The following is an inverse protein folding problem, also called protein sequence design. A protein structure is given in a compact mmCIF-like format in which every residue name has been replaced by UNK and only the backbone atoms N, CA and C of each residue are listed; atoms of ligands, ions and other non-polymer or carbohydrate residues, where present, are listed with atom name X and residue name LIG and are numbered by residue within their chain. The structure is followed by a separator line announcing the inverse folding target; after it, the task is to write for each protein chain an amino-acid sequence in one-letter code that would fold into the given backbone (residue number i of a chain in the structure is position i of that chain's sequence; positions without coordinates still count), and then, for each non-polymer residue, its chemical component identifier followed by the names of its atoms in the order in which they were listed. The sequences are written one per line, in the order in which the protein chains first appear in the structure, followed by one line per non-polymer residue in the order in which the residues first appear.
data_IF_713285367916
#
_entry.id   IF_713285367916
#
_cell.length_a   1.000
_cell.length_b   1.000
_cell.length_c   1.000
_cell.angle_alpha   90.00
_cell.angle_beta   90.00
_cell.angle_gamma   90.00
#
_symmetry.space_group_name_H-M   'P 1'
#
loop_
_entity.id
_entity.type
_entity.pdbx_description
1 polymer ?
#
# COMPACT_ATOMS: atom_id res chain seq x y z
N UNK A 1 2.03 29.92 1.35
CA UNK A 1 3.06 29.99 0.49
C UNK A 1 3.41 28.62 -0.64
N UNK A 2 3.42 29.16 -1.70
CA UNK A 2 3.39 27.55 -2.37
C UNK A 2 4.73 27.04 -2.23
N UNK A 3 5.10 25.83 -1.50
CA UNK A 3 5.99 25.01 -1.99
C UNK A 3 6.23 24.53 -3.10
N UNK A 4 7.60 24.72 -3.39
CA UNK A 4 8.07 23.92 -4.97
C UNK A 4 7.36 22.74 -5.16
N UNK A 5 6.85 22.03 -6.30
CA UNK A 5 6.11 20.71 -6.32
C UNK A 5 6.78 19.77 -6.00
N UNK A 6 5.98 19.00 -5.25
CA UNK A 6 6.92 17.75 -5.06
C UNK A 6 7.86 17.23 -6.60
N UNK A 7 8.85 16.59 -6.99
CA UNK A 7 9.34 16.21 -7.80
C UNK A 7 10.43 15.08 -7.63
N UNK A 8 10.64 14.04 -8.21
CA UNK A 8 11.59 12.94 -8.18
C UNK A 8 12.43 13.21 -9.01
N UNK A 9 13.20 13.32 -8.47
CA UNK A 9 15.12 13.35 -9.24
C UNK A 9 15.59 12.46 -8.69
N UNK A 10 15.92 11.59 -9.72
CA UNK A 10 17.08 10.37 -9.41
C UNK A 10 18.21 10.20 -8.89
N UNK A 11 18.31 11.42 -9.79
CA UNK A 11 20.24 11.82 -10.34
C UNK A 11 20.17 12.83 -8.99
N UNK A 12 19.59 13.47 -8.18
CA UNK A 12 19.90 14.58 -7.18
C UNK A 12 19.51 13.12 -5.88
N UNK A 13 19.16 12.47 -5.66
CA UNK A 13 18.64 11.53 -4.75
C UNK A 13 19.88 10.62 -4.73
N UNK A 14 20.20 10.31 -5.75
CA UNK A 14 21.76 9.28 -5.84
C UNK A 14 22.52 10.20 -5.28
N UNK A 15 23.01 11.77 -5.69
CA UNK A 15 24.13 13.00 -5.34
C UNK A 15 23.89 12.98 -3.81
N UNK A 16 23.02 13.03 -3.33
CA UNK A 16 22.49 13.30 -2.00
C UNK A 16 22.81 12.07 -0.99
N UNK A 17 22.58 10.66 -1.43
CA UNK A 17 22.52 9.71 -0.66
C UNK A 17 23.62 8.82 -0.78
N UNK A 18 24.37 9.11 -2.10
CA UNK A 18 25.94 8.62 -2.29
C UNK A 18 26.64 9.41 -2.80
N UNK A 19 26.60 10.54 -1.96
CA UNK A 19 27.97 11.45 -2.60
C UNK A 19 29.24 11.44 -2.64
N UNK A 20 29.57 10.23 -1.46
CA UNK A 20 31.25 9.73 -1.78
C UNK A 20 31.32 8.91 -3.08
N UNK A 21 30.36 7.91 -3.52
CA UNK A 21 30.58 6.73 -4.47
C UNK A 21 30.04 7.82 -5.84
N UNK A 22 29.20 8.41 -5.78
CA UNK A 22 28.18 9.31 -7.17
C UNK A 22 28.90 9.65 -8.29
N UNK A 23 30.13 9.83 -8.05
CA UNK A 23 31.17 10.24 -8.94
C UNK A 23 31.90 8.77 -10.10
N UNK A 24 31.13 7.92 -8.83
CA UNK A 24 31.80 6.72 -9.99
C UNK A 24 30.01 5.28 -10.84
N UNK A 25 29.31 6.29 -10.41
CA UNK A 25 28.27 6.01 -11.02
C UNK A 25 27.88 6.24 -12.58
N UNK A 26 28.06 5.52 -13.23
CA UNK A 26 27.87 5.79 -14.67
C UNK A 26 26.42 6.55 -15.25
N UNK A 27 26.53 7.52 -15.81
CA UNK A 27 25.77 8.43 -16.22
C UNK A 27 23.98 7.04 -17.07
N UNK A 28 24.70 6.21 -17.77
CA UNK A 28 23.71 4.97 -18.14
C UNK A 28 23.07 4.39 -17.38
N UNK A 29 23.86 3.90 -15.77
CA UNK A 29 23.00 3.54 -14.90
C UNK A 29 21.87 4.29 -14.28
N UNK A 30 22.09 5.51 -13.96
CA UNK A 30 21.17 6.82 -13.59
C UNK A 30 20.36 7.18 -14.33
N UNK A 31 20.72 6.94 -15.81
CA UNK A 31 19.47 6.75 -17.40
C UNK A 31 18.72 5.66 -16.96
N UNK A 32 19.18 4.71 -16.97
CA UNK A 32 18.89 2.99 -16.57
C UNK A 32 17.57 3.21 -14.72
N UNK A 33 17.49 3.75 -14.14
CA UNK A 33 17.34 3.92 -13.15
C UNK A 33 16.29 4.76 -13.30
N UNK A 34 16.21 5.90 -13.72
CA UNK A 34 15.33 7.09 -14.16
C UNK A 34 14.23 6.67 -14.70
N UNK A 35 14.16 5.80 -16.07
CA UNK A 35 13.71 4.95 -17.11
C UNK A 35 12.86 3.76 -16.41
N UNK A 36 13.58 2.93 -15.21
CA UNK A 36 13.21 2.02 -14.54
C UNK A 36 12.07 2.22 -13.74
N UNK A 37 12.03 3.39 -13.05
CA UNK A 37 11.39 3.76 -12.02
C UNK A 37 9.78 4.75 -12.70
N UNK A 38 10.18 5.14 -14.13
CA UNK A 38 9.66 5.96 -14.44
C UNK A 38 8.97 7.61 -14.49
N UNK A 39 10.33 7.74 -13.62
CA UNK A 39 10.46 9.29 -13.28
C UNK A 39 9.73 10.48 -14.25
N UNK A 40 9.25 10.57 -15.31
CA UNK A 40 8.59 11.52 -15.70
C UNK A 40 7.11 11.91 -15.86
N UNK A 41 6.74 10.10 -15.84
CA UNK A 41 5.64 9.64 -15.56
C UNK A 41 5.04 9.68 -14.04
N UNK A 42 6.47 9.57 -13.52
CA UNK A 42 5.63 9.57 -12.11
C UNK A 42 5.17 11.35 -11.28
N UNK A 43 6.54 12.27 -11.99
CA UNK A 43 6.24 13.90 -11.98
C UNK A 43 5.46 14.12 -12.42
N UNK A 44 4.78 13.39 -13.71
CA UNK A 44 3.44 14.12 -14.55
C UNK A 44 2.13 13.62 -13.29
N UNK A 45 2.15 12.47 -12.33
CA UNK A 45 1.23 12.35 -11.52
C UNK A 45 1.06 13.22 -10.52
N UNK A 46 2.24 13.34 -9.73
CA UNK A 46 2.97 14.15 -8.70
C UNK A 46 2.30 16.04 -9.13
N UNK A 47 2.32 16.07 -9.84
CA UNK A 47 2.04 17.57 -10.55
C UNK A 47 0.61 17.89 -10.34
N UNK A 48 -0.30 16.40 -10.71
CA UNK A 48 -1.67 16.54 -10.51
C UNK A 48 -2.15 16.05 -9.18
N UNK A 49 -1.64 15.67 -8.61
CA UNK A 49 -1.99 15.54 -6.57
C UNK A 49 -1.07 16.60 -5.80
N UNK A 50 -0.07 18.04 -6.67
CA UNK A 50 0.02 19.36 -5.85
C UNK A 50 -0.81 20.14 -5.45
N UNK A 51 -1.11 20.67 -4.13
CA UNK A 51 -2.02 21.39 -3.82
C UNK A 51 -3.45 20.83 -3.26
N UNK A 52 -3.59 19.67 -3.10
CA UNK A 52 -5.04 18.66 -3.15
C UNK A 52 -4.38 18.16 -1.62
N UNK A 53 -5.91 17.89 -0.80
CA UNK A 53 -5.75 17.14 0.20
C UNK A 53 -5.86 16.05 -0.42
N UNK A 54 -4.90 14.63 0.85
CA UNK A 54 -4.93 13.65 0.44
C UNK A 54 -6.10 12.76 -0.34
N UNK A 55 -7.26 12.57 0.20
CA UNK A 55 -8.17 11.76 -0.85
C UNK A 55 -8.20 12.61 -2.08
N UNK A 56 -8.01 13.74 -2.38
CA UNK A 56 -8.18 14.68 -3.84
C UNK A 56 -7.38 14.55 -4.50
N UNK A 57 -5.70 14.23 -3.79
CA UNK A 57 -4.54 14.12 -4.37
C UNK A 57 -4.56 12.44 -5.31
N UNK A 58 -5.16 11.51 -4.19
CA UNK A 58 -4.98 10.19 -4.41
C UNK A 58 -6.30 9.77 -5.87
N UNK A 59 -7.63 10.62 -5.73
CA UNK A 59 -8.43 10.75 -6.45
C UNK A 59 -7.46 11.00 -8.05
N UNK A 60 -6.99 12.65 -7.96
CA UNK A 60 -6.30 13.06 -9.10
C UNK A 60 -4.97 12.31 -9.72
N UNK A 61 -4.70 11.12 -9.12
CA UNK A 61 -3.53 10.53 -9.17
C UNK A 61 -4.20 9.26 -10.41
N UNK A 62 -5.33 8.84 -9.30
CA UNK A 62 -6.14 7.29 -10.52
C UNK A 62 -6.43 8.26 -11.75
N UNK A 63 -7.22 9.73 -11.63
CA UNK A 63 -7.75 10.04 -13.00
C UNK A 63 -6.50 10.38 -13.82
N UNK A 64 -5.57 11.03 -13.29
CA UNK A 64 -4.13 10.92 -14.31
C UNK A 64 -3.72 9.74 -14.82
N UNK A 65 -3.72 8.77 -14.16
CA UNK A 65 -3.63 7.46 -14.73
C UNK A 65 -4.69 6.69 -15.17
N UNK A 66 -5.63 7.51 -16.17
CA UNK A 66 -7.26 6.70 -16.25
C UNK A 66 -7.52 5.47 -15.83
N UNK A 67 -6.92 5.59 -14.32
CA UNK A 67 -7.59 3.98 -13.68
C UNK A 67 -9.00 4.46 -13.27
N UNK A 68 -10.39 3.68 -13.53
CA UNK A 68 -11.08 3.60 -12.53
C UNK A 68 -11.05 2.10 -11.81
N UNK A 69 -11.99 2.39 -10.36
CA UNK A 69 -12.09 1.35 -9.53
C UNK A 69 -13.58 1.22 -9.67
N UNK A 70 -13.55 -0.59 -9.65
CA UNK A 70 -14.90 -0.99 -9.43
C UNK A 70 -15.04 -1.36 -8.05
N UNK A 71 -16.10 -1.07 -7.25
CA UNK A 71 -16.53 -1.52 -5.80
C UNK A 71 -17.28 -2.26 -5.35
N UNK A 72 -17.42 -3.23 -4.62
CA UNK A 72 -18.67 -4.14 -4.50
C UNK A 72 -18.26 -4.31 -2.98
N UNK A 73 -19.71 -4.23 -2.22
CA UNK A 73 -20.20 -4.37 -0.84
C UNK A 73 -19.74 -3.19 -0.11
N UNK A 74 -19.06 -1.87 -0.44
CA UNK A 74 -18.95 -0.50 0.41
C UNK A 74 -20.12 -0.14 0.76
N UNK A 75 -21.17 -0.22 0.11
CA UNK A 75 -22.57 0.52 0.48
C UNK A 75 -23.49 0.24 0.98
N UNK A 76 -23.10 -1.33 1.12
CA UNK A 76 -24.06 -2.28 2.14
C UNK A 76 -23.30 -2.08 3.60
N UNK A 77 -22.53 -1.14 4.29
CA UNK A 77 -21.65 -1.18 5.38
C UNK A 77 -22.33 -0.06 6.08
N UNK A 78 -22.97 -0.64 7.35
CA UNK A 78 -23.53 0.29 8.29
C UNK A 78 -22.60 1.67 8.57
N UNK A 79 -23.04 2.55 9.55
CA UNK A 79 -22.27 3.21 10.18
C UNK A 79 -21.42 2.78 11.10
N UNK A 80 -20.20 2.89 11.11
CA UNK A 80 -19.45 2.43 12.51
C UNK A 80 -17.87 2.57 12.21
N UNK A 81 -17.15 2.22 13.45
CA UNK A 81 -15.39 2.81 13.04
C UNK A 81 -14.78 0.90 12.76
N UNK A 82 -14.25 1.33 11.70
CA UNK A 82 -13.69 0.14 10.83
C UNK A 82 -12.22 0.20 10.92
N UNK A 83 -11.94 -0.77 10.61
CA UNK A 83 -10.41 -1.13 10.67
C UNK A 83 -10.47 -2.35 9.32
N UNK A 84 -10.01 -1.63 8.30
CA UNK A 84 -10.29 -1.93 7.09
C UNK A 84 -8.46 -2.49 6.55
N UNK A 85 -8.77 -4.37 6.46
CA UNK A 85 -7.40 -4.73 6.41
C UNK A 85 -7.64 -5.49 5.12
N UNK A 86 -6.26 -5.23 4.00
CA UNK A 86 -6.72 -5.36 2.38
C UNK A 86 -5.35 -6.11 2.13
N UNK A 87 -5.56 -7.25 0.97
CA UNK A 87 -4.34 -7.83 0.50
C UNK A 87 -3.56 -6.38 -0.28
N UNK A 88 -2.72 -7.02 -0.81
CA UNK A 88 -1.50 -5.98 -0.93
C UNK A 88 -0.79 -5.96 -2.75
N UNK A 89 -1.64 -6.56 -3.46
CA UNK A 89 -0.81 -6.92 -4.54
C UNK A 89 0.04 -6.22 -5.30
N UNK A 90 -0.48 -4.76 -5.80
CA UNK A 90 0.35 -3.58 -6.96
C UNK A 90 1.20 -2.81 -5.76
N UNK A 91 1.03 -2.70 -4.96
CA UNK A 91 1.93 -1.88 -4.47
C UNK A 91 1.07 -0.12 -3.80
N UNK A 92 1.82 0.95 -4.27
CA UNK A 92 1.65 2.03 -4.22
C UNK A 92 0.10 2.36 -4.83
N UNK A 93 -0.54 1.55 -6.07
CA UNK A 93 -1.52 1.63 -6.54
C UNK A 93 -3.25 1.23 -5.33
N UNK A 94 -2.53 -0.04 -4.77
CA UNK A 94 -3.68 -0.21 -3.94
C UNK A 94 -3.85 0.92 -2.73
N UNK A 95 -2.91 1.57 -1.95
CA UNK A 95 -2.95 2.81 -1.36
C UNK A 95 -3.62 3.79 -1.82
N UNK A 96 -3.33 4.29 -3.58
CA UNK A 96 -3.92 5.15 -4.13
C UNK A 96 -5.77 4.85 -4.12
N UNK A 97 -5.79 3.85 -4.38
CA UNK A 97 -7.31 3.27 -4.52
C UNK A 97 -8.02 3.08 -3.33
N UNK A 98 -7.55 2.52 -1.98
CA UNK A 98 -8.26 2.61 -0.94
C UNK A 98 -8.85 4.32 -0.53
N UNK A 99 -7.50 5.09 -0.74
CA UNK A 99 -7.62 6.60 -0.17
C UNK A 99 -8.70 6.91 -0.66
N UNK A 100 -8.74 7.24 -1.95
CA UNK A 100 -9.36 7.74 -2.80
C UNK A 100 -11.12 7.11 -2.81
N UNK A 101 -11.23 5.66 -2.61
CA UNK A 101 -12.49 5.26 -2.42
C UNK A 101 -12.90 4.98 -0.91
N UNK A 102 -12.03 4.65 0.45
CA UNK A 102 -12.91 5.08 1.74
C UNK A 102 -12.78 6.46 1.85
N UNK A 103 -11.89 7.36 1.52
CA UNK A 103 -11.70 8.63 1.59
C UNK A 103 -13.04 9.68 1.32
N UNK A 104 -13.75 9.40 0.13
CA UNK A 104 -14.94 9.97 -0.51
C UNK A 104 -15.95 9.27 0.16
N UNK A 105 -16.04 7.93 0.41
CA UNK A 105 -17.43 7.49 1.09
C UNK A 105 -17.09 7.62 2.49
N UNK A 106 -16.48 8.27 3.38
CA UNK A 106 -16.30 8.62 4.78
C UNK A 106 -15.80 9.98 5.27
N UNK A 107 -15.96 11.20 4.06
CA UNK A 107 -15.59 12.70 4.32
C UNK A 107 -14.51 13.00 4.56
N UNK A 108 -13.38 11.93 3.69
CA UNK A 108 -12.41 12.30 4.07
C UNK A 108 -11.49 11.77 5.44
N UNK A 109 -12.78 11.42 6.50
CA UNK A 109 -11.79 10.60 7.53
C UNK A 109 -11.45 9.62 7.55
N UNK A 110 -10.23 9.49 7.22
CA UNK A 110 -9.43 8.15 7.23
C UNK A 110 -8.15 8.16 7.64
N UNK A 111 -7.07 7.13 7.88
CA UNK A 111 -6.11 6.64 8.44
C UNK A 111 -5.27 5.63 7.99
N UNK A 112 -4.17 5.73 7.34
CA UNK A 112 -3.67 4.82 6.86
C UNK A 112 -2.25 4.46 7.31
N UNK A 113 -1.84 3.27 7.95
CA UNK A 113 -0.87 2.78 8.64
C UNK A 113 0.17 2.91 7.44
N UNK A 114 1.14 2.85 7.26
CA UNK A 114 2.03 3.15 6.25
C UNK A 114 3.55 3.16 6.27
N UNK A 115 4.36 2.32 5.94
CA UNK A 115 6.20 2.56 6.17
C UNK A 115 6.44 4.00 6.28
N UNK A 116 6.99 4.21 6.93
CA UNK A 116 7.63 5.74 7.26
C UNK A 116 8.32 6.42 6.34
N UNK A 117 9.03 5.52 5.05
CA UNK A 117 9.71 5.88 3.71
C UNK A 117 8.45 6.43 2.69
N UNK A 118 7.52 6.21 3.18
CA UNK A 118 5.94 7.08 2.05
C UNK A 118 6.02 8.28 2.74
N UNK A 119 6.12 8.60 4.19
CA UNK A 119 6.20 10.31 4.38
C UNK A 119 6.70 11.02 3.46
N UNK A 120 7.72 10.37 2.42
CA UNK A 120 8.10 11.31 1.37
C UNK A 120 6.57 11.72 0.61
N UNK A 121 5.61 11.18 0.42
CA UNK A 121 4.85 11.47 -0.84
C UNK A 121 3.54 12.59 -0.07
N UNK A 122 4.23 14.17 0.00
CA UNK A 122 3.99 15.14 0.62
C UNK A 122 2.34 15.20 0.56
N UNK A 123 1.86 14.89 -0.77
CA UNK A 123 0.54 14.86 -0.79
C UNK A 123 -0.76 13.96 0.10
N UNK A 124 0.09 12.77 0.29
CA UNK A 124 -1.19 11.73 0.85
C UNK A 124 -0.40 11.69 2.65
N UNK A 125 0.28 12.67 3.05
CA UNK A 125 0.59 13.12 4.44
C UNK A 125 -0.28 13.17 5.98
N UNK A 126 -1.11 13.76 5.47
CA UNK A 126 -2.16 13.61 6.27
C UNK A 126 -3.67 12.87 6.90
N UNK A 127 -3.18 11.35 5.84
CA UNK A 127 -4.13 10.30 5.47
C UNK A 127 -2.94 9.31 6.36
N UNK A 128 -1.58 9.86 6.36
CA UNK A 128 -0.57 8.58 6.86
C UNK A 128 -0.55 8.89 8.28
N UNK A 129 -0.09 7.48 9.09
CA UNK A 129 0.38 7.18 9.90
C UNK A 129 1.54 6.05 9.82
N UNK A 130 2.99 6.68 9.95
CA UNK A 130 3.93 5.91 10.01
C UNK A 130 4.41 4.84 10.96
N UNK A 131 4.96 4.01 10.27
CA UNK A 131 5.24 2.61 10.98
C UNK A 131 6.35 2.33 10.83
N UNK A 132 7.19 2.38 12.10
CA UNK A 132 8.67 1.78 11.30
C UNK A 132 8.53 0.36 11.26
N UNK A 133 9.47 0.57 10.29
CA UNK A 133 9.47 -1.41 10.13
C UNK A 133 10.98 -2.04 10.84
N UNK A 134 12.31 -1.46 10.78
CA UNK A 134 13.29 -1.39 11.04
C UNK A 134 13.68 -0.93 12.43
N UNK A 135 12.94 -0.48 13.59
CA UNK A 135 13.55 0.20 14.56
C UNK A 135 12.21 0.53 15.54
N UNK A 136 12.65 0.93 16.88
CA UNK A 136 11.83 1.51 17.85
C UNK A 136 10.98 2.29 17.19
N UNK A 137 9.63 2.00 17.13
CA UNK A 137 8.24 3.23 17.05
C UNK A 137 9.09 4.56 18.23
N UNK A 138 9.22 5.69 18.05
CA UNK A 138 9.05 6.99 18.19
C UNK A 138 7.52 6.90 19.38
N UNK A 139 7.92 7.48 20.90
CA UNK A 139 6.67 7.42 21.11
C UNK A 139 5.65 8.33 20.73
N UNK A 140 5.84 9.03 20.22
CA UNK A 140 5.27 10.36 19.67
C UNK A 140 4.46 9.94 18.62
N UNK A 141 4.78 8.95 17.35
CA UNK A 141 4.12 8.35 16.49
C UNK A 141 3.33 7.36 16.87
N UNK A 142 3.89 6.50 18.25
CA UNK A 142 2.69 5.61 18.77
C UNK A 142 2.21 6.28 19.09
N UNK A 143 1.75 7.51 20.19
CA UNK A 143 0.97 8.36 20.61
C UNK A 143 -0.48 8.77 19.68
N UNK A 144 0.29 9.17 18.49
CA UNK A 144 -0.59 9.41 17.67
C UNK A 144 -1.18 8.51 16.77
N UNK A 145 -0.59 7.05 16.69
CA UNK A 145 -1.35 5.93 16.10
C UNK A 145 -2.84 5.41 17.41
N UNK A 146 -2.26 5.88 18.64
CA UNK A 146 -3.20 5.41 19.51
C UNK A 146 -4.79 6.60 19.33
N UNK A 147 -4.37 7.78 19.28
CA UNK A 147 -4.98 9.25 18.79
C UNK A 147 -6.21 8.80 17.71
N UNK A 148 -5.56 8.16 16.97
CA UNK A 148 -6.03 7.89 15.75
C UNK A 148 -6.83 6.30 15.90
N UNK A 149 -6.40 5.88 16.51
CA UNK A 149 -7.38 4.74 16.74
C UNK A 149 -8.55 4.85 18.10
N UNK A 150 -8.33 5.55 18.90
CA UNK A 150 -9.52 6.21 19.59
C UNK A 150 -10.64 6.68 18.70
N UNK A 151 -10.17 7.83 18.08
CA UNK A 151 -10.81 8.72 17.41
C UNK A 151 -11.92 8.11 16.08
N UNK A 152 -12.72 8.51 15.86
CA UNK A 152 -13.67 8.15 14.81
C UNK A 152 -13.40 7.98 13.02
N UNK A 153 -12.21 8.50 12.89
CA UNK A 153 -11.28 8.00 11.43
C UNK A 153 -11.39 6.71 11.13
N UNK A 154 -11.66 6.20 9.87
CA UNK A 154 -11.27 4.77 9.57
C UNK A 154 -10.21 4.96 9.34
N UNK A 155 -9.69 3.26 9.89
CA UNK A 155 -7.94 2.89 9.48
C UNK A 155 -8.63 2.01 8.94
N UNK A 156 -6.94 2.10 7.54
CA UNK A 156 -7.06 0.92 6.61
C UNK A 156 -4.84 0.74 6.42
N UNK A 157 -5.06 -0.48 6.70
CA UNK A 157 -3.68 -1.12 6.92
C UNK A 157 -3.83 -2.33 6.02
N UNK A 158 -2.04 -2.35 5.17
CA UNK A 158 -1.81 -3.76 4.62
C UNK A 158 -0.78 -4.44 6.00
N UNK A 159 -1.88 -5.85 6.44
CA UNK A 159 -1.02 -6.58 7.35
C UNK A 159 0.19 -7.24 6.83
N UNK A 160 -0.03 -7.68 5.98
CA UNK A 160 1.39 -8.66 5.35
C UNK A 160 2.55 -7.35 5.07
N UNK A 161 2.48 -6.13 5.19
CA UNK A 161 3.66 -5.04 4.98
C UNK A 161 4.23 -4.91 3.74
N UNK A 162 4.23 -5.37 2.97
CA UNK A 162 4.58 -6.18 1.57
C UNK A 162 3.74 -6.47 0.41
N UNK A 163 4.11 -5.97 -0.76
CA UNK A 163 3.82 -6.46 -1.86
C UNK A 163 2.99 -8.25 -1.97
N UNK A 164 1.52 -8.55 -2.39
CA UNK A 164 2.01 -10.16 -2.81
C UNK A 164 3.05 -10.46 -3.09
N UNK A 165 3.72 -12.04 -3.28
CA UNK A 165 4.14 -12.32 -3.90
C UNK A 165 3.71 -13.97 -4.38
N UNK A 166 4.82 -14.74 -5.07
CA UNK A 166 4.55 -15.93 -6.12
C UNK A 166 4.99 -17.00 -4.87
N UNK A 167 3.86 -18.02 -4.52
CA UNK A 167 3.98 -19.49 -3.60
C UNK A 167 5.06 -20.38 -4.67
N UNK A 168 5.26 -21.21 -3.86
CA UNK A 168 5.43 -22.55 -4.70
C UNK A 168 4.70 -22.99 -5.45
N UNK A 169 3.52 -22.65 -5.43
CA UNK A 169 2.39 -23.71 -6.04
C UNK A 169 2.01 -22.41 -7.31
N UNK A 170 2.58 -21.56 -7.64
CA UNK A 170 2.64 -20.88 -8.61
C UNK A 170 1.41 -19.67 -8.47
N UNK A 171 1.10 -19.41 -7.45
CA UNK A 171 -0.39 -18.90 -7.30
C UNK A 171 0.71 -17.37 -6.27
N UNK A 172 -0.09 -16.47 -6.74
CA UNK A 172 0.08 -14.55 -6.30
C UNK A 172 -0.93 -14.73 -4.82
N UNK A 173 -0.13 -14.72 -3.58
CA UNK A 173 -0.41 -14.33 -2.27
C UNK A 173 0.03 -13.53 -1.69
N UNK A 174 -0.30 -13.12 -0.45
CA UNK A 174 0.42 -12.15 0.08
C UNK A 174 1.18 -12.48 0.84
N UNK A 175 2.47 -12.29 2.02
CA UNK A 175 2.87 -12.71 2.87
C UNK A 175 2.48 -13.20 4.53
N UNK A 176 2.14 -14.07 5.39
CA UNK A 176 1.80 -14.26 6.67
C UNK A 176 1.77 -12.91 6.94
N UNK A 177 0.55 -12.60 7.56
CA UNK A 177 -0.06 -11.01 7.66
C UNK A 177 0.45 -10.88 9.01
N UNK A 178 0.91 -9.89 9.83
CA UNK A 178 1.19 -9.21 11.24
C UNK A 178 -0.25 -9.15 11.86
N UNK A 179 -0.18 -9.49 13.29
CA UNK A 179 -1.00 -9.64 14.34
C UNK A 179 -1.39 -8.03 14.83
N UNK A 180 -0.59 -7.40 14.06
CA UNK A 180 -1.18 -5.74 15.06
C UNK A 180 -2.31 -5.26 14.57
N UNK A 181 -3.13 -5.75 13.52
CA UNK A 181 -4.47 -4.99 12.79
C UNK A 181 -5.58 -5.68 13.82
N UNK A 182 -5.62 -7.00 14.27
CA UNK A 182 -6.12 -7.78 15.34
C UNK A 182 -5.83 -6.97 16.78
N UNK A 183 -4.92 -6.98 17.11
CA UNK A 183 -4.51 -6.25 18.17
C UNK A 183 -5.26 -5.01 18.67
N UNK A 184 -5.37 -4.03 17.64
CA UNK A 184 -5.50 -3.01 17.31
C UNK A 184 -7.02 -3.02 17.70
N UNK A 185 -7.97 -3.74 16.49
CA UNK A 185 -9.25 -4.21 16.02
C UNK A 185 -9.45 -4.43 17.78
N UNK A 186 -8.99 -4.83 18.66
CA UNK A 186 -9.43 -5.07 20.08
C UNK A 186 -9.67 -4.27 20.81
N UNK A 187 -8.46 -3.73 20.79
CA UNK A 187 -8.06 -3.03 21.57
C UNK A 187 -8.76 -1.35 21.76
N UNK A 188 -9.50 -0.97 20.56
CA UNK A 188 -9.86 -0.01 20.55
C UNK A 188 -11.35 -0.20 19.55
N UNK A 189 -11.80 -1.89 20.01
CA UNK A 189 -13.18 -2.18 19.41
C UNK A 189 -13.40 -1.69 18.23
N UNK A 190 -13.13 -1.77 17.32
CA UNK A 190 -13.15 -1.45 15.91
C UNK A 190 -13.35 -2.86 15.21
N UNK A 191 -14.69 -3.28 14.32
CA UNK A 191 -14.65 -4.09 13.89
C UNK A 191 -13.71 -3.78 12.31
N UNK A 192 -13.62 -5.24 12.02
CA UNK A 192 -12.63 -5.63 10.84
C UNK A 192 -13.53 -5.67 9.89
N UNK A 193 -12.85 -4.96 8.55
CA UNK A 193 -13.95 -4.83 7.25
C UNK A 193 -12.73 -5.62 6.06
N UNK A 194 -12.57 -6.65 5.90
CA UNK A 194 -12.18 -7.52 4.89
C UNK A 194 -12.18 -6.80 3.41
N UNK A 195 -10.90 -6.45 2.49
CA UNK A 195 -10.71 -5.73 1.46
C UNK A 195 -10.19 -7.02 0.44
N UNK A 196 -10.54 -7.41 -0.58
CA UNK A 196 -9.65 -7.74 -1.43
C UNK A 196 -9.67 -7.33 -3.14
N UNK A 197 -7.93 -7.20 -3.29
CA UNK A 197 -7.95 -6.54 -4.58
C UNK A 197 -7.59 -7.67 -5.36
N UNK A 198 -8.72 -7.88 -6.34
CA UNK A 198 -8.10 -8.52 -7.53
C UNK A 198 -7.62 -7.66 -8.94
N UNK A 199 -6.66 -8.43 -8.63
CA UNK A 199 -4.87 -7.61 -9.03
C UNK A 199 -3.65 -8.47 -9.07
N UNK A 200 -3.09 -8.25 -9.71
CA UNK A 200 -1.25 -8.64 -9.98
C UNK A 200 -0.71 -7.94 -10.70
N UNK A 201 0.80 -8.02 -9.96
CA UNK A 201 1.94 -7.45 -11.00
C UNK A 201 2.31 -8.35 -12.30
N UNK A 202 3.12 -8.02 -13.21
CA UNK A 202 3.84 -8.56 -14.39
C UNK A 202 4.57 -10.02 -13.66
N UNK A 203 4.20 -10.83 -14.51
CA UNK A 203 5.21 -11.68 -14.31
C UNK A 203 6.58 -11.44 -14.29
N UNK A 204 7.79 -10.38 -14.53
CA UNK A 204 8.52 -10.31 -14.47
C UNK A 204 8.76 -9.89 -13.44
N UNK A 205 7.66 -9.58 -12.52
CA UNK A 205 7.92 -8.38 -11.02
C UNK A 205 8.22 -9.89 -10.25
N UNK A 206 7.47 -11.19 -10.36
CA UNK A 206 7.28 -12.19 -9.38
C UNK A 206 8.05 -13.08 -9.87
N UNK A 207 8.95 -13.35 -11.26
CA UNK A 207 10.13 -13.99 -11.44
C UNK A 207 11.25 -13.62 -10.94
N UNK A 208 11.98 -12.23 -10.87
CA UNK A 208 12.42 -11.39 -10.68
C UNK A 208 12.77 -11.37 -9.25
N UNK A 209 11.77 -11.11 -8.15
CA UNK A 209 11.58 -11.18 -7.02
C UNK A 209 12.00 -13.09 -6.43
N UNK A 210 11.50 -14.06 -7.20
CA UNK A 210 12.01 -15.81 -6.99
C UNK A 210 13.56 -15.94 -7.10
N UNK A 211 13.67 -15.15 -8.42
CA UNK A 211 15.39 -15.27 -8.63
C UNK A 211 16.41 -14.54 -7.60
N UNK A 212 15.52 -13.62 -7.43
CA UNK A 212 16.13 -12.71 -6.39
C UNK A 212 16.53 -13.25 -4.62
N UNK A 213 15.45 -13.92 -4.44
CA UNK A 213 15.62 -14.83 -3.18
C UNK A 213 16.21 -16.03 -3.27
N UNK A 214 16.57 -16.21 -4.43
CA UNK A 214 17.16 -17.56 -4.69
C UNK A 214 18.86 -17.45 -4.71
N UNK A 215 18.88 -16.44 -5.01
CA UNK A 215 20.83 -15.64 -4.97
C UNK A 215 21.00 -15.38 -3.67
N UNK A 216 20.11 -15.42 -2.62
CA UNK A 216 20.44 -15.25 -1.27
C UNK A 216 20.49 -14.10 -1.19
N UNK A 217 20.11 -12.69 -1.84
CA UNK A 217 19.80 -11.23 -1.67
C UNK A 217 18.86 -10.86 -0.70
N UNK A 218 19.03 -10.33 0.36
CA UNK A 218 18.24 -10.03 1.53
C UNK A 218 17.01 -8.87 1.44
N UNK A 219 17.91 -8.12 0.54
CA UNK A 219 17.16 -6.70 -0.14
C UNK A 219 15.96 -6.79 -1.14
N UNK A 220 14.96 -6.56 -0.95
CA UNK A 220 13.52 -6.57 -2.02
C UNK A 220 13.84 -5.36 -3.35
N UNK A 221 15.18 -5.90 -3.82
CA UNK A 221 15.45 -5.56 -4.88
C UNK A 221 14.38 -4.96 -6.04
N UNK A 222 13.67 -5.86 -6.18
CA UNK A 222 12.18 -5.76 -6.81
C UNK A 222 11.46 -4.63 -6.65
N UNK A 223 11.29 -4.18 -5.94
CA UNK A 223 10.53 -3.14 -5.13
C UNK A 223 10.99 -1.70 -6.47
N UNK A 224 11.84 -1.64 -6.62
CA UNK A 224 12.39 -0.87 -7.39
C UNK A 224 11.61 -0.80 -8.96
N UNK A 225 10.97 -1.77 -9.01
CA UNK A 225 10.03 -2.12 -10.07
C UNK A 225 8.31 -1.99 -10.02
N UNK A 226 8.23 -1.53 -8.58
CA UNK A 226 6.97 -1.09 -8.36
C UNK A 226 6.42 -0.02 -9.20
N UNK A 227 7.16 1.09 -9.54
CA UNK A 227 6.55 2.15 -10.14
C UNK A 227 6.22 1.83 -11.67
N UNK A 228 7.10 1.10 -12.19
CA UNK A 228 6.70 0.90 -13.56
C UNK A 228 5.25 0.23 -13.63
N UNK A 229 5.59 -1.27 -12.81
CA UNK A 229 4.48 -2.06 -12.27
C UNK A 229 2.70 -1.31 -12.32
N UNK A 230 2.79 0.03 -11.93
CA UNK A 230 1.89 0.79 -11.42
C UNK A 230 1.71 1.50 -12.68
N UNK A 231 2.54 2.01 -13.89
CA UNK A 231 2.42 2.67 -15.03
C UNK A 231 1.45 1.89 -15.82
N UNK A 232 2.08 0.28 -16.10
CA UNK A 232 1.41 -0.65 -16.48
C UNK A 232 -0.09 -0.57 -16.71
N UNK A 233 -0.28 -0.15 -15.37
CA UNK A 233 -2.07 -0.33 -15.16
C UNK A 233 -2.31 0.88 -15.51
N UNK A 234 -1.84 1.87 -16.33
CA UNK A 234 -2.62 3.08 -16.64
C UNK A 234 -3.73 2.54 -18.12
N UNK A 235 -4.94 3.36 -17.75
CA UNK A 235 -5.99 2.59 -18.89
C UNK A 235 -6.78 1.20 -17.93
N UNK A 236 -6.36 0.99 -17.08
CA UNK A 236 -7.62 -0.47 -16.83
C UNK A 236 -7.95 -0.09 -15.46
N UNK A 237 -9.03 -1.25 -15.09
CA UNK A 237 -10.18 -0.71 -14.28
C UNK A 237 -9.27 -2.00 -13.02
N UNK A 238 -9.42 -1.31 -11.46
CA UNK A 238 -9.03 -2.37 -10.57
C UNK A 238 -10.60 -2.85 -9.82
N UNK A 239 -10.93 -4.13 -9.50
CA UNK A 239 -11.91 -4.33 -8.61
C UNK A 239 -11.20 -4.39 -6.90
N UNK A 240 -12.30 -4.31 -6.45
CA UNK A 240 -12.20 -4.19 -4.92
C UNK A 240 -13.10 -4.45 -4.42
N UNK A 241 -13.05 -5.84 -3.83
CA UNK A 241 -14.20 -6.24 -3.11
C UNK A 241 -14.58 -6.28 -1.54
N UNK A 242 -15.44 -5.52 -0.78
CA UNK A 242 -15.33 -5.08 0.41
C UNK A 242 -16.47 -6.19 0.86
N UNK A 243 -15.83 -6.97 2.15
CA UNK A 243 -16.28 -8.04 2.81
C UNK A 243 -17.28 -7.33 4.00
N UNK A 244 -17.92 -8.17 4.29
CA UNK A 244 -18.63 -8.27 5.81
C UNK A 244 -17.85 -7.81 7.23
N UNK A 245 -18.14 -6.98 7.74
CA UNK A 245 -17.88 -6.63 8.88
C UNK A 245 -17.57 -7.59 9.86
N UNK A 246 -16.72 -8.21 10.84
CA UNK A 246 -15.88 -9.40 11.82
C UNK A 246 -15.75 -8.52 12.55
N UNK A 247 -16.82 -8.50 13.83
CA UNK A 247 -17.05 -8.05 14.79
C UNK A 247 -15.78 -8.40 15.98
N UNK A 248 -14.95 -7.49 16.44
CA UNK A 248 -13.68 -7.14 17.22
C UNK A 248 -13.88 -8.34 18.28
N UNK A 249 -15.02 -8.36 19.00
CA UNK A 249 -15.97 -9.36 19.90
C UNK A 249 -15.60 -10.91 19.77
N UNK A 250 -15.50 -10.87 18.03
CA UNK A 250 -15.33 -12.16 17.90
C UNK A 250 -14.28 -12.69 17.66
N UNK A 251 -13.28 -11.94 17.73
CA UNK A 251 -12.05 -12.19 17.50
C UNK A 251 -10.54 -12.88 18.82
N UNK A 252 -10.05 -13.73 18.90
CA UNK A 252 -9.30 -14.28 20.03
C UNK A 252 -8.25 -13.65 20.28
N UNK A 253 -8.61 -12.85 21.19
CA UNK A 253 -6.95 -11.87 22.21
C UNK A 253 -5.85 -12.80 22.38
N UNK A 254 -6.31 -14.10 22.98
CA UNK A 254 -5.05 -14.90 23.50
C UNK A 254 -4.22 -15.31 22.04
N UNK A 255 -4.63 -15.76 21.20
CA UNK A 255 -4.23 -16.31 19.58
C UNK A 255 -4.13 -14.67 18.50
N UNK A 256 -3.70 -13.69 18.72
CA UNK A 256 -3.90 -12.74 17.44
C UNK A 256 -3.27 -13.26 16.34
N UNK A 257 -1.99 -13.93 16.53
CA UNK A 257 -1.45 -14.45 15.06
C UNK A 257 -2.17 -15.49 14.18
N UNK A 258 -3.16 -16.26 14.92
CA UNK A 258 -3.78 -17.31 14.67
C UNK A 258 -5.02 -16.75 13.19
N UNK A 259 -5.56 -15.38 14.29
CA UNK A 259 -6.47 -14.51 13.51
C UNK A 259 -6.05 -14.12 12.94
N UNK A 260 -4.75 -13.16 12.69
CA UNK A 260 -4.38 -12.53 11.45
C UNK A 260 -4.05 -13.54 10.08
N UNK A 261 -3.63 -14.75 10.84
CA UNK A 261 -3.64 -16.09 9.26
C UNK A 261 -5.22 -16.06 8.66
N UNK A 262 -6.05 -16.12 9.99
CA UNK A 262 -7.58 -16.43 9.13
C UNK A 262 -8.25 -15.43 9.01
N UNK A 263 -7.88 -14.67 9.08
CA UNK A 263 -8.15 -12.91 8.22
C UNK A 263 -7.72 -13.13 6.94
N UNK A 264 -6.51 -13.16 6.87
CA UNK A 264 -5.88 -13.52 5.46
C UNK A 264 -6.25 -14.44 4.50
N UNK A 265 -6.57 -15.65 5.41
CA UNK A 265 -7.11 -16.74 4.51
C UNK A 265 -9.00 -16.16 3.93
N UNK A 266 -10.09 -15.16 4.53
CA UNK A 266 -10.79 -14.83 4.37
C UNK A 266 -10.81 -13.96 3.25
N UNK A 267 -9.62 -12.92 3.27
CA UNK A 267 -9.62 -12.18 1.87
C UNK A 267 -9.29 -12.70 1.07
N UNK A 268 -8.75 -13.88 1.23
CA UNK A 268 -7.86 -14.65 -0.10
C UNK A 268 -9.51 -15.53 -0.70
N UNK A 269 -10.12 -16.01 0.40
CA UNK A 269 -11.40 -16.28 -0.24
C UNK A 269 -12.26 -15.64 -1.34
N UNK A 270 -12.27 -14.40 -0.96
CA UNK A 270 -13.39 -13.29 -1.41
C UNK A 270 -12.51 -13.30 -2.95
N UNK A 271 -11.40 -13.98 -3.70
CA UNK A 271 -11.14 -14.17 -4.66
C UNK A 271 -12.06 -14.18 -5.83
N UNK A 272 -12.51 -13.88 -6.72
CA UNK A 272 -13.54 -14.41 -7.71
C UNK A 272 -12.91 -15.86 -8.39
N UNK A 273 -11.61 -15.87 -8.71
CA UNK A 273 -10.71 -17.11 -9.48
C UNK A 273 -9.12 -16.37 -8.50
N UNK A 274 -8.52 -18.01 -8.16
CA UNK A 274 -7.18 -17.58 -7.27
C UNK A 274 -6.08 -16.92 -8.91
N UNK A 275 -5.19 -16.02 -8.69
CA UNK A 275 -4.96 -15.67 -9.81
C UNK A 275 -3.07 -17.00 -10.02
N UNK A 276 -3.16 -17.73 -10.71
CA UNK A 276 -1.72 -18.29 -11.05
C UNK A 276 -1.28 -17.67 -12.29
N UNK A 277 -0.20 -17.53 -12.46
CA UNK A 277 0.74 -17.16 -13.08
C UNK A 277 1.47 -18.22 -13.72
N UNK A 278 1.17 -18.92 -15.12
CA UNK A 278 1.41 -20.17 -15.70
C UNK A 278 3.03 -20.53 -16.31
N UNK A 279 2.92 -21.59 -16.36
CA UNK A 279 4.83 -22.20 -15.97
C UNK A 279 5.44 -21.46 -17.22
#
# INVERSE_FOLDING_TARGET
MGGKPMKIDVDQVLRERLSRYYKYIPRFAVRWLEHTICQDKLNAILLKMADKNSVDAATAALNEMEITVEESGLGDLADGRYLFVSNHPLGGLDGLALISLLGNRYDHRIKFLVNDLLMAVKPLRDVFLPVNKYGSQSRSTAAQIEEALEGDDQFITFPAGLCSRMQPDGSIADLPWQQAAVVHAINYKRDIVPVYFDAVNSRFFYRFAKWRKRLGFKFNIELIFLPKEMIKKCGSTLRVVIGEPISWQSLDAKHPRQEAARLREIVTKMAPEPHHLER
#
